data_IF_304514831335
#
_entry.id   IF_304514831335
#
_cell.length_a   1.000
_cell.length_b   1.000
_cell.length_c   1.000
_cell.angle_alpha   90.00
_cell.angle_beta   90.00
_cell.angle_gamma   90.00
#
_symmetry.space_group_name_H-M   'P 1'
#
loop_
_entity.id
_entity.type
_entity.pdbx_description
1 polymer ?
#
# COMPACT_ATOMS: atom_id res chain seq x y z
N UNK A 1 4.94 -5.90 -7.46
CA UNK A 1 5.75 -5.89 -8.38
C UNK A 1 6.68 -4.51 -9.44
N UNK A 2 6.54 -3.51 -8.26
CA UNK A 2 7.57 -2.61 -8.93
C UNK A 2 8.89 -2.56 -9.31
N UNK A 3 9.47 -3.57 -7.96
CA UNK A 3 10.76 -4.14 -8.30
C UNK A 3 10.83 -4.81 -10.06
N UNK A 4 10.17 -5.18 -10.48
CA UNK A 4 9.63 -5.93 -11.73
C UNK A 4 9.85 -4.75 -13.08
N UNK A 5 9.06 -3.68 -12.40
CA UNK A 5 9.13 -2.57 -13.70
C UNK A 5 10.34 -1.98 -13.70
N UNK A 6 10.85 -1.77 -12.34
CA UNK A 6 12.27 -0.99 -12.35
C UNK A 6 13.29 -1.84 -13.00
N UNK A 7 13.31 -3.23 -12.76
CA UNK A 7 14.36 -3.79 -13.76
C UNK A 7 14.19 -3.67 -15.52
N UNK A 8 13.03 -3.67 -15.80
CA UNK A 8 13.03 -2.70 -17.82
C UNK A 8 13.71 -1.66 -17.57
N UNK A 9 13.52 -0.44 -16.47
CA UNK A 9 14.00 0.63 -16.64
C UNK A 9 15.82 1.05 -16.70
N UNK A 10 16.01 -0.51 -16.09
CA UNK A 10 17.78 -0.22 -15.57
C UNK A 10 18.21 -1.50 -16.29
N UNK A 11 17.69 -2.03 -17.56
CA UNK A 11 18.03 -3.43 -18.46
C UNK A 11 18.83 -4.05 -17.32
N UNK A 12 17.71 -4.67 -16.10
CA UNK A 12 17.73 -5.86 -15.40
C UNK A 12 19.68 -5.43 -15.02
N UNK A 13 20.03 -4.35 -14.56
CA UNK A 13 21.40 -4.30 -13.50
C UNK A 13 21.01 -5.19 -12.06
N UNK A 14 19.63 -5.31 -11.78
CA UNK A 14 19.91 -5.70 -10.41
C UNK A 14 20.10 -4.71 -9.60
N UNK A 15 19.48 -3.18 -9.64
CA UNK A 15 19.86 -2.33 -9.27
C UNK A 15 18.21 -2.27 -8.30
N UNK A 16 18.73 -2.00 -6.88
CA UNK A 16 17.34 -2.05 -6.01
C UNK A 16 16.54 -0.64 -5.81
N UNK A 17 15.67 -0.72 -5.83
CA UNK A 17 14.91 0.93 -5.94
C UNK A 17 14.25 0.84 -4.52
N UNK A 18 14.45 -0.16 -3.66
CA UNK A 18 14.01 0.68 -2.18
C UNK A 18 15.75 0.44 -1.38
N UNK A 19 16.14 0.95 -0.32
CA UNK A 19 17.18 0.88 0.50
C UNK A 19 16.77 -0.74 0.94
N UNK A 20 17.51 -1.54 1.50
CA UNK A 20 17.47 -2.60 3.04
C UNK A 20 16.66 -2.46 3.76
N UNK A 21 17.01 -1.60 4.72
CA UNK A 21 16.20 -1.00 5.68
C UNK A 21 14.29 -0.47 5.51
N UNK A 22 13.87 0.39 4.14
CA UNK A 22 12.98 0.32 4.25
C UNK A 22 11.97 -0.86 3.58
N UNK A 23 12.87 -2.00 2.85
CA UNK A 23 12.36 -2.93 3.01
C UNK A 23 11.74 -3.66 3.95
N UNK A 24 13.05 -3.59 4.88
CA UNK A 24 12.90 -4.72 6.12
C UNK A 24 11.26 -3.64 7.04
N UNK A 25 11.23 -2.60 6.88
CA UNK A 25 10.50 -1.60 8.11
C UNK A 25 8.74 -1.13 7.05
N UNK A 26 9.15 -2.15 5.81
CA UNK A 26 7.38 -2.03 5.13
C UNK A 26 7.00 -3.33 6.01
N UNK A 27 7.87 -4.34 5.71
CA UNK A 27 7.34 -5.74 6.15
C UNK A 27 7.14 -6.24 7.77
N UNK A 28 7.62 -5.72 8.11
CA UNK A 28 7.57 -5.42 9.82
C UNK A 28 6.77 -4.85 10.98
N UNK A 29 6.90 -3.26 10.41
CA UNK A 29 6.09 -2.15 11.08
C UNK A 29 5.08 -2.02 9.77
N UNK A 30 5.06 -1.71 8.85
CA UNK A 30 4.19 -0.45 7.87
C UNK A 30 2.67 -0.98 7.44
N UNK A 31 3.07 -2.07 7.32
CA UNK A 31 2.29 -3.01 6.57
C UNK A 31 1.67 -4.22 7.47
N UNK A 32 2.52 -4.88 7.69
CA UNK A 32 2.06 -6.07 8.95
C UNK A 32 1.29 -5.87 10.05
N UNK A 33 1.43 -4.68 10.86
CA UNK A 33 0.60 -4.54 11.93
C UNK A 33 -0.59 -4.47 11.94
N UNK A 34 -0.97 -3.48 10.76
CA UNK A 34 -1.98 -3.40 10.56
C UNK A 34 -2.91 -4.53 9.80
N UNK A 35 -2.52 -5.35 8.95
CA UNK A 35 -3.12 -6.38 8.71
C UNK A 35 -3.03 -7.57 9.75
N UNK A 36 -2.66 -7.26 10.37
CA UNK A 36 -2.11 -8.20 11.95
C UNK A 36 -3.83 -8.15 12.70
N UNK A 37 -4.06 -7.08 13.09
CA UNK A 37 -5.23 -6.50 13.87
C UNK A 37 -6.40 -6.33 13.08
N UNK A 38 -6.32 -6.37 11.66
CA UNK A 38 -7.36 -6.66 10.77
C UNK A 38 -7.65 -8.52 10.72
N UNK A 39 -6.76 -9.21 10.54
CA UNK A 39 -6.65 -10.84 10.51
C UNK A 39 -7.33 -10.86 12.26
N UNK A 40 -7.09 -10.31 13.12
CA UNK A 40 -7.20 -10.73 14.23
C UNK A 40 -8.77 -10.09 14.60
N UNK A 41 -9.07 -8.77 14.57
CA UNK A 41 -10.30 -8.01 14.83
C UNK A 41 -11.41 -8.11 14.67
N UNK A 42 -11.26 -8.07 12.68
CA UNK A 42 -11.91 -8.28 11.53
C UNK A 42 -13.15 -8.67 12.08
N UNK A 43 -14.55 -8.43 11.72
CA UNK A 43 -16.03 -8.99 11.84
C UNK A 43 -17.12 -8.60 10.64
N UNK A 44 -16.81 -9.94 9.85
CA UNK A 44 -17.88 -9.59 8.78
C UNK A 44 -19.48 -9.38 9.21
N UNK A 45 -19.44 -10.22 10.28
CA UNK A 45 -21.01 -10.29 10.98
C UNK A 45 -21.18 -10.54 12.41
N UNK A 46 -21.93 -9.93 13.21
CA UNK A 46 -21.98 -9.54 14.71
C UNK A 46 -22.24 -11.11 14.64
N UNK A 47 -21.60 -11.82 15.88
CA UNK A 47 -22.08 -13.07 16.69
C UNK A 47 -23.18 -13.71 16.83
N UNK A 48 -24.33 -12.19 17.44
CA UNK A 48 -25.93 -12.50 17.33
C UNK A 48 -26.79 -12.95 15.81
N UNK A 49 -26.39 -12.39 15.04
CA UNK A 49 -27.17 -12.65 13.57
C UNK A 49 -26.40 -13.82 12.91
N UNK A 50 -25.01 -13.84 13.07
CA UNK A 50 -24.31 -15.24 12.56
C UNK A 50 -24.97 -16.61 13.52
N UNK A 51 -25.25 -16.16 14.49
CA UNK A 51 -26.03 -17.52 15.51
C UNK A 51 -27.90 -17.86 14.85
N UNK A 52 -28.13 -16.50 14.58
CA UNK A 52 -29.82 -16.81 14.38
C UNK A 52 -30.18 -16.87 12.66
N UNK A 53 -28.55 -17.43 11.69
CA UNK A 53 -28.66 -17.18 10.24
C UNK A 53 -27.59 -18.44 9.82
N UNK A 54 -27.93 -19.85 10.32
CA UNK A 54 -26.81 -20.88 10.29
C UNK A 54 -26.74 -21.11 8.63
N UNK A 55 -27.28 -20.23 7.63
CA UNK A 55 -27.44 -19.84 6.37
C UNK A 55 -25.87 -19.38 5.93
N UNK A 56 -25.85 -18.32 6.30
CA UNK A 56 -23.99 -18.00 6.52
C UNK A 56 -22.90 -18.79 6.27
N UNK A 57 -23.36 -20.07 6.77
CA UNK A 57 -21.96 -20.86 7.04
C UNK A 57 -21.67 -22.05 5.76
N UNK A 58 -22.77 -22.06 4.99
CA UNK A 58 -23.03 -22.58 3.81
C UNK A 58 -22.28 -21.74 3.21
N UNK A 59 -21.85 -20.71 2.57
CA UNK A 59 -20.75 -19.98 1.82
C UNK A 59 -19.31 -20.83 2.17
N UNK A 60 -18.93 -20.81 3.01
CA UNK A 60 -17.66 -21.59 3.45
C UNK A 60 -17.73 -22.81 3.32
N UNK A 61 -18.93 -23.74 3.84
CA UNK A 61 -19.02 -25.11 3.19
C UNK A 61 -18.71 -25.26 1.52
N UNK A 62 -19.73 -24.52 0.88
CA UNK A 62 -19.46 -24.31 -0.75
C UNK A 62 -18.18 -24.13 -1.37
N UNK A 63 -17.53 -23.50 -0.56
CA UNK A 63 -15.72 -23.04 -1.45
C UNK A 63 -15.35 -24.40 -1.86
N UNK A 64 -15.81 -24.11 -3.14
CA UNK A 64 -14.80 -24.60 -4.22
C UNK A 64 -13.42 -24.79 -4.69
N UNK A 65 -12.21 -25.13 -4.99
CA UNK A 65 -11.49 -24.79 -5.37
C UNK A 65 -10.80 -23.75 -6.65
N UNK A 66 -11.85 -24.07 -7.44
CA UNK A 66 -12.05 -23.08 -8.64
C UNK A 66 -12.26 -21.68 -8.04
N UNK A 67 -13.44 -21.18 -6.98
CA UNK A 67 -13.43 -20.28 -6.44
C UNK A 67 -12.77 -19.43 -6.24
N UNK A 68 -11.42 -20.11 -5.02
CA UNK A 68 -10.30 -19.68 -4.61
C UNK A 68 -9.41 -19.19 -5.53
N UNK A 69 -9.01 -20.24 -6.94
CA UNK A 69 -8.45 -19.89 -7.73
C UNK A 69 -9.03 -18.58 -8.65
N UNK A 70 -9.94 -17.92 -8.81
CA UNK A 70 -10.49 -17.31 -9.41
C UNK A 70 -10.38 -15.63 -8.48
N UNK A 71 -10.49 -16.01 -7.06
CA UNK A 71 -10.56 -15.00 -6.38
C UNK A 71 -9.17 -14.83 -5.83
N UNK A 72 -8.15 -15.98 -5.96
CA UNK A 72 -6.50 -15.36 -6.14
C UNK A 72 -5.83 -14.59 -6.59
N UNK A 73 -6.84 -14.81 -8.53
CA UNK A 73 -6.50 -14.23 -9.90
C UNK A 73 -7.15 -12.54 -9.33
N UNK A 74 -7.67 -12.68 -9.12
CA UNK A 74 -8.37 -11.27 -8.57
C UNK A 74 -7.63 -10.40 -7.77
N UNK A 75 -6.99 -10.78 -7.05
CA UNK A 75 -6.34 -10.32 -6.05
C UNK A 75 -5.14 -9.85 -6.41
N UNK A 76 -4.30 -10.61 -7.38
CA UNK A 76 -2.84 -10.77 -7.93
C UNK A 76 -3.11 -9.58 -9.26
N UNK A 77 -4.81 -9.62 -10.18
CA UNK A 77 -4.87 -8.35 -11.03
C UNK A 77 -5.23 -7.32 -10.10
N UNK A 78 -5.61 -7.51 -9.42
CA UNK A 78 -5.57 -5.88 -8.57
C UNK A 78 -4.19 -5.55 -8.39
N UNK A 79 -3.29 -6.30 -7.55
CA UNK A 79 -2.11 -6.09 -7.15
C UNK A 79 -0.95 -5.60 -8.18
N UNK A 80 -1.33 -6.12 -9.41
CA UNK A 80 -0.32 -5.89 -10.12
C UNK A 80 -0.79 -4.22 -10.57
N UNK A 81 -2.48 -3.71 -10.99
CA UNK A 81 -2.43 -2.43 -10.78
C UNK A 81 -2.10 -1.55 -9.87
N UNK A 82 -2.12 -1.89 -8.66
CA UNK A 82 -1.79 -0.84 -7.33
C UNK A 82 -0.44 -0.56 -7.74
N UNK A 83 0.53 -1.97 -7.86
CA UNK A 83 1.39 -1.35 -8.18
C UNK A 83 2.22 -1.13 -9.74
N UNK A 84 0.95 -1.24 -10.66
CA UNK A 84 1.71 -0.20 -11.50
C UNK A 84 1.46 1.21 -11.39
N UNK A 85 0.48 2.11 -10.72
CA UNK A 85 -0.20 3.13 -10.20
C UNK A 85 0.98 3.61 -9.34
N UNK A 86 1.59 3.01 -8.50
CA UNK A 86 2.68 3.50 -7.47
C UNK A 86 3.97 3.34 -7.89
N UNK A 87 3.84 2.75 -8.76
CA UNK A 87 5.37 3.25 -9.58
C UNK A 87 5.31 4.04 -10.70
N UNK A 88 4.79 4.07 -11.78
CA UNK A 88 4.35 4.81 -12.95
C UNK A 88 4.40 6.12 -12.62
N UNK A 89 3.38 6.28 -11.52
CA UNK A 89 3.14 7.91 -11.86
C UNK A 89 4.23 8.41 -10.67
N UNK A 90 4.65 8.41 -9.31
CA UNK A 90 5.53 8.85 -8.86
C UNK A 90 7.10 9.22 -10.24
N UNK A 91 7.39 7.97 -10.93
CA UNK A 91 8.45 7.96 -11.76
C UNK A 91 7.72 9.16 -13.28
N UNK A 92 6.82 8.87 -13.38
CA UNK A 92 6.56 9.81 -14.15
C UNK A 92 6.37 11.57 -13.92
N UNK A 93 5.85 11.69 -12.68
CA UNK A 93 6.38 12.65 -12.03
C UNK A 93 7.29 13.65 -11.41
N UNK A 94 8.22 12.51 -11.07
CA UNK A 94 9.31 13.28 -10.41
C UNK A 94 11.01 12.92 -11.30
N UNK A 95 10.85 11.84 -12.41
CA UNK A 95 11.87 12.24 -13.01
C UNK A 95 11.69 13.00 -14.17
N UNK A 96 10.49 13.74 -14.41
CA UNK A 96 10.66 14.83 -15.42
C UNK A 96 11.67 15.91 -14.81
N UNK A 97 11.98 16.65 -15.94
CA UNK A 97 13.79 17.71 -15.28
C UNK A 97 12.76 18.94 -14.79
N UNK A 98 12.92 19.48 -13.52
CA UNK A 98 12.75 20.45 -13.38
C UNK A 98 13.07 21.79 -14.24
N UNK A 99 12.46 23.09 -13.64
CA UNK A 99 13.07 24.14 -14.16
C UNK A 99 14.60 25.13 -14.30
N UNK A 100 14.79 23.89 -13.34
CA UNK A 100 16.59 24.10 -13.24
C UNK A 100 17.31 23.19 -14.40
N UNK A 101 16.14 22.03 -15.31
CA UNK A 101 16.68 21.19 -15.37
C UNK A 101 17.55 19.75 -14.82
N UNK A 102 17.43 20.00 -13.68
CA UNK A 102 17.75 18.91 -12.97
C UNK A 102 16.52 18.04 -13.01
N UNK A 103 16.55 16.56 -12.78
CA UNK A 103 15.45 15.51 -12.83
C UNK A 103 15.95 14.62 -11.00
N UNK A 104 14.83 14.33 -10.79
CA UNK A 104 14.97 13.66 -9.19
C UNK A 104 16.33 12.57 -9.60
N UNK A 105 17.29 12.25 -8.48
CA UNK A 105 17.83 11.21 -8.37
C UNK A 105 16.90 9.50 -8.13
N UNK A 106 17.08 8.52 -8.67
CA UNK A 106 15.92 7.15 -8.84
C UNK A 106 16.16 6.90 -6.94
N UNK A 107 17.06 6.90 -6.46
CA UNK A 107 16.77 6.64 -5.04
C UNK A 107 15.67 8.14 -4.32
N UNK A 108 15.29 9.42 -4.77
CA UNK A 108 14.15 9.98 -4.53
C UNK A 108 12.73 9.28 -5.45
N UNK A 109 13.02 8.86 -6.11
CA UNK A 109 11.97 8.42 -7.10
C UNK A 109 11.50 7.39 -6.24
N UNK A 110 12.77 6.12 -6.28
CA UNK A 110 11.96 5.07 -5.40
C UNK A 110 11.38 5.55 -4.11
N UNK A 111 11.82 6.62 -3.24
CA UNK A 111 11.36 7.28 -1.94
C UNK A 111 9.98 7.69 -2.14
N UNK A 112 9.63 7.97 -3.48
CA UNK A 112 8.31 8.29 -3.51
C UNK A 112 7.26 7.45 -3.90
N UNK A 113 7.78 6.76 -4.96
CA UNK A 113 7.07 5.36 -4.80
C UNK A 113 6.75 4.25 -3.53
N UNK A 114 7.65 3.92 -2.72
CA UNK A 114 7.92 3.54 -1.37
C UNK A 114 7.12 4.55 -0.35
N UNK A 115 6.61 5.44 -0.21
CA UNK A 115 5.97 6.61 0.62
C UNK A 115 4.10 6.53 -0.01
N UNK A 116 4.08 6.30 -1.92
CA UNK A 116 2.66 5.80 -2.05
C UNK A 116 2.27 4.11 -1.82
N UNK A 117 3.38 3.47 -1.59
CA UNK A 117 2.80 2.04 -1.52
C UNK A 117 2.52 2.32 -0.05
N UNK A 118 3.22 2.82 0.90
CA UNK A 118 2.73 2.70 2.32
C UNK A 118 1.20 3.19 2.54
N UNK A 119 1.30 4.49 1.76
CA UNK A 119 -0.34 5.01 1.97
C UNK A 119 -1.36 3.95 1.41
N UNK A 120 -0.91 3.70 -0.19
CA UNK A 120 -1.88 2.82 -0.69
C UNK A 120 -2.50 1.65 0.05
N UNK A 121 -1.22 0.36 0.43
CA UNK A 121 -1.67 -0.43 1.57
C UNK A 121 -2.58 -0.24 2.40
N UNK A 122 -2.44 0.69 3.68
CA UNK A 122 -3.00 1.18 4.50
C UNK A 122 -4.70 1.63 4.51
N UNK A 123 -4.63 2.56 3.22
CA UNK A 123 -5.80 3.32 3.15
C UNK A 123 -6.80 1.84 2.56
N UNK A 124 -6.10 0.76 1.31
CA UNK A 124 -6.76 0.04 0.84
C UNK A 124 -7.38 -1.35 2.14
N UNK A 125 -6.59 -1.37 3.23
CA UNK A 125 -7.13 -1.89 4.06
C UNK A 125 -8.34 -1.17 4.88
N UNK A 126 -8.20 -0.06 5.33
CA UNK A 126 -9.18 0.59 5.88
C UNK A 126 -10.52 0.58 5.39
N UNK A 127 -10.30 0.70 3.57
CA UNK A 127 -11.25 0.62 2.59
C UNK A 127 -12.15 -0.73 2.65
N UNK A 128 -11.55 -1.49 3.04
CA UNK A 128 -11.78 -3.23 2.79
C UNK A 128 -12.35 -3.37 4.46
N UNK A 129 -11.99 -3.04 5.89
CA UNK A 129 -12.36 -3.00 6.98
C UNK A 129 -14.06 -2.58 6.77
N UNK A 130 -14.44 -3.91 7.41
CA UNK A 130 -16.41 -3.08 7.77
C UNK A 130 -16.53 -3.35 9.19
N UNK A 131 -15.42 -4.24 9.72
CA UNK A 131 -15.45 -3.72 11.65
C UNK A 131 -14.29 -2.98 11.89
N UNK A 132 -15.22 -1.90 12.60
CA UNK A 132 -13.86 -0.67 12.81
C UNK A 132 -13.85 -1.10 14.55
N UNK A 133 -13.00 -1.82 14.89
CA UNK A 133 -12.33 -1.42 16.05
C UNK A 133 -11.47 -0.46 16.72
N UNK A 134 -11.58 0.00 17.87
CA UNK A 134 -10.63 1.35 18.23
C UNK A 134 -8.92 0.69 18.05
N UNK A 135 -8.70 -0.88 18.07
CA UNK A 135 -7.52 -1.07 18.04
C UNK A 135 -7.15 -1.01 16.18
N UNK A 136 -7.85 -1.32 15.32
CA UNK A 136 -7.66 -1.23 13.82
C UNK A 136 -7.28 0.24 13.69
N UNK A 137 -8.30 0.95 14.22
CA UNK A 137 -8.54 2.61 13.68
C UNK A 137 -7.04 3.12 14.11
N UNK A 138 -6.33 3.16 15.91
CA UNK A 138 -5.89 2.96 16.02
C UNK A 138 -4.15 2.55 15.16
N UNK A 139 -4.03 1.58 14.59
CA UNK A 139 -2.70 0.78 14.29
C UNK A 139 -2.72 1.59 12.21
N UNK A 140 -3.78 1.34 11.85
CA UNK A 140 -3.70 2.42 10.57
C UNK A 140 -3.14 3.48 10.91
N UNK A 141 -4.27 4.17 11.32
CA UNK A 141 -3.56 5.43 11.52
C UNK A 141 -1.94 6.15 12.21
N UNK A 142 -1.72 5.51 13.41
CA UNK A 142 -0.84 5.19 13.86
C UNK A 142 0.28 4.54 12.80
N UNK A 143 0.10 4.04 11.98
CA UNK A 143 1.54 3.42 11.00
C UNK A 143 1.46 4.53 10.11
N UNK A 144 0.35 5.50 9.74
CA UNK A 144 0.52 6.18 8.18
C UNK A 144 1.12 7.57 8.97
N UNK A 145 0.81 7.79 10.80
CA UNK A 145 1.50 8.86 10.92
C UNK A 145 3.14 9.15 11.66
N UNK A 146 3.16 7.64 11.82
CA UNK A 146 4.96 7.79 12.20
C UNK A 146 5.75 7.37 10.93
N UNK A 147 5.04 6.89 10.27
CA UNK A 147 6.13 6.79 8.72
C UNK A 147 7.06 7.98 8.50
N UNK A 148 5.82 8.86 8.41
CA UNK A 148 6.87 9.97 8.17
C UNK A 148 7.64 10.66 9.17
N UNK A 149 7.87 10.90 10.36
CA UNK A 149 8.60 11.00 11.28
C UNK A 149 9.98 10.02 11.11
N UNK A 150 9.19 8.87 11.00
CA UNK A 150 10.25 7.48 10.63
C UNK A 150 11.19 7.82 9.57
N UNK A 151 10.75 8.50 8.72
CA UNK A 151 11.40 8.63 7.02
C UNK A 151 12.28 9.80 7.40
N UNK A 152 11.74 10.83 7.84
CA UNK A 152 12.84 11.57 8.50
C UNK A 152 14.23 11.52 9.19
N UNK A 153 13.82 10.63 10.29
CA UNK A 153 14.75 10.03 10.96
C UNK A 153 15.88 9.19 10.40
N UNK A 154 15.16 7.99 9.50
CA UNK A 154 15.84 7.22 8.72
C UNK A 154 17.53 8.13 7.79
N UNK A 155 16.25 9.35 7.28
CA UNK A 155 17.67 10.52 6.35
C UNK A 155 18.43 10.95 7.09
N UNK A 156 18.41 10.89 8.45
CA UNK A 156 19.41 11.89 9.08
C UNK A 156 20.12 10.40 10.21
N UNK A 157 19.99 8.86 9.95
CA UNK A 157 21.07 8.07 10.94
C UNK A 157 22.45 8.33 9.73
N UNK A 158 22.38 8.50 9.01
CA UNK A 158 23.98 8.23 8.32
C UNK A 158 25.41 9.29 8.84
N UNK A 159 24.58 10.59 9.14
CA UNK A 159 26.24 11.24 10.11
C UNK A 159 25.93 10.99 11.72
N UNK A 160 25.08 10.23 11.60
CA UNK A 160 25.37 9.48 13.43
C UNK A 160 25.77 8.26 13.41
N UNK A 161 25.46 6.77 12.44
CA UNK A 161 25.91 5.92 12.35
C UNK A 161 26.00 5.16 10.89
N UNK A 162 27.44 4.58 10.71
CA UNK A 162 27.04 4.13 9.06
C UNK A 162 26.58 2.53 9.10
N UNK A 163 25.17 2.84 8.37
CA UNK A 163 24.59 1.91 8.43
C UNK A 163 24.09 1.99 7.14
N UNK A 164 23.97 0.68 6.35
CA UNK A 164 24.44 -0.01 4.96
C UNK A 164 22.62 0.29 4.37
N UNK A 165 22.80 1.41 3.16
CA UNK A 165 21.82 1.98 2.56
C UNK A 165 21.14 3.34 3.48
N UNK A 166 22.05 4.09 4.40
CA UNK A 166 21.63 4.81 4.69
C UNK A 166 22.26 6.33 4.31
N UNK A 167 23.43 6.09 3.47
CA UNK A 167 24.15 7.11 2.93
C UNK A 167 23.51 7.41 1.83
N UNK A 168 22.76 6.94 0.69
CA UNK A 168 22.06 7.08 -0.01
C UNK A 168 20.61 7.81 0.03
N UNK A 169 20.56 7.38 1.05
CA UNK A 169 18.83 8.05 1.62
C UNK A 169 19.20 9.83 2.20
N UNK A 170 20.82 10.25 2.66
CA UNK A 170 20.83 11.30 3.00
C UNK A 170 20.68 12.65 2.26
N UNK A 171 20.07 13.45 2.94
CA UNK A 171 19.66 14.46 2.10
C UNK A 171 18.11 14.45 1.04
N UNK A 172 18.09 13.15 0.45
CA UNK A 172 16.92 12.89 -0.36
C UNK A 172 15.87 12.96 0.76
N UNK A 173 15.66 12.72 1.41
CA UNK A 173 14.08 13.24 2.52
C UNK A 173 13.63 14.23 2.80
N UNK A 174 14.77 15.40 2.95
CA UNK A 174 14.78 16.66 2.56
C UNK A 174 13.83 17.67 1.71
N UNK A 175 14.90 16.77 0.41
CA UNK A 175 14.48 17.32 -0.81
C UNK A 175 12.77 17.06 -1.47
N UNK A 176 12.81 15.53 -0.86
CA UNK A 176 11.24 15.21 -1.84
C UNK A 176 10.07 15.50 -0.90
N UNK A 177 10.25 15.93 0.49
CA UNK A 177 10.06 16.51 1.57
C UNK A 177 9.36 18.28 1.05
N UNK A 178 10.72 18.44 0.07
CA UNK A 178 10.11 20.24 -0.04
C UNK A 178 9.19 20.13 -1.27
N UNK A 179 9.46 18.84 -2.31
CA UNK A 179 9.26 18.57 -3.55
C UNK A 179 7.43 18.87 -3.44
N UNK A 180 6.75 19.57 -4.54
CA UNK A 180 5.18 19.27 -4.38
C UNK A 180 4.66 18.36 -5.46
N UNK A 181 6.28 18.05 -6.35
CA UNK A 181 5.61 17.02 -7.21
C UNK A 181 5.31 15.46 -6.28
N UNK A 182 6.42 15.45 -5.02
CA UNK A 182 6.18 14.44 -4.46
C UNK A 182 4.54 14.17 -3.74
N UNK A 183 4.41 15.31 -3.47
CA UNK A 183 3.19 15.03 -2.84
C UNK A 183 1.70 15.01 -3.37
N UNK A 184 1.75 16.11 -4.75
CA UNK A 184 0.79 15.72 -5.63
C UNK A 184 0.60 14.21 -6.52
N UNK A 185 1.93 13.61 -6.85
CA UNK A 185 1.85 12.23 -7.43
C UNK A 185 2.26 10.94 -6.22
N UNK A 186 3.13 11.22 -5.71
CA UNK A 186 2.74 10.39 -4.12
C UNK A 186 1.50 10.12 -3.26
N UNK A 187 1.70 11.05 -2.77
CA UNK A 187 0.60 11.42 -1.74
C UNK A 187 -0.60 11.39 -1.60
N UNK A 188 -1.11 12.00 -3.40
CA UNK A 188 -2.52 12.01 -3.16
C UNK A 188 -3.00 11.63 -4.05
N UNK A 189 -2.22 11.70 -5.59
CA UNK A 189 -2.72 10.75 -6.79
C UNK A 189 -2.74 9.58 -7.09
N UNK A 190 -1.63 8.73 -6.15
CA UNK A 190 -0.99 7.36 -6.70
C UNK A 190 -2.12 6.70 -5.94
N UNK A 191 -2.19 6.62 -3.95
CA UNK A 191 -3.59 6.53 -3.39
C UNK A 191 -4.62 6.42 -4.10
N UNK A 192 -5.80 7.74 -4.78
CA UNK A 192 -6.68 7.74 -5.53
C UNK A 192 -6.48 7.21 -6.61
N UNK A 193 -6.04 6.88 -7.74
CA UNK A 193 -6.04 6.54 -8.44
C UNK A 193 -5.73 5.15 -8.62
N UNK A 194 -4.89 4.51 -7.85
CA UNK A 194 -5.15 2.95 -7.46
C UNK A 194 -5.76 2.64 -6.61
N UNK A 195 -6.87 3.52 -5.27
CA UNK A 195 -8.09 3.31 -4.79
C UNK A 195 -9.51 2.89 -5.34
N UNK A 196 -9.71 3.62 -6.54
CA UNK A 196 -10.86 4.34 -7.42
C UNK A 196 -11.22 3.13 -8.36
N UNK A 197 -9.97 2.22 -8.72
CA UNK A 197 -10.05 0.74 -9.01
C UNK A 197 -10.97 -0.21 -7.83
N UNK A 198 -10.46 -0.26 -6.80
CA UNK A 198 -10.80 -1.43 -5.60
C UNK A 198 -12.30 -0.42 -5.41
N UNK A 199 -12.42 0.52 -5.22
CA UNK A 199 -13.84 1.65 -4.95
C UNK A 199 -15.05 1.00 -5.77
N UNK A 200 -14.90 1.42 -7.61
CA UNK A 200 -15.25 1.07 -8.18
C UNK A 200 -16.08 -0.61 -8.54
N UNK A 201 -15.11 -1.05 -8.52
CA UNK A 201 -15.35 -2.86 -8.26
C UNK A 201 -16.05 -3.40 -7.15
N UNK A 202 -15.52 -3.14 -5.54
CA UNK A 202 -16.45 -3.25 -4.39
C UNK A 202 -17.72 -2.49 -4.65
N UNK A 203 -17.99 -1.66 -5.06
CA UNK A 203 -19.59 -0.60 -5.70
C UNK A 203 -20.16 -1.67 -6.96
N UNK A 204 -19.81 -1.69 -7.81
CA UNK A 204 -20.22 -2.58 -8.84
C UNK A 204 -20.56 -3.60 -8.65
N UNK A 205 -20.04 -4.80 -7.85
CA UNK A 205 -20.16 -6.17 -7.13
C UNK A 205 -20.97 -5.73 -6.41
N UNK A 206 -21.21 -4.95 -5.46
CA UNK A 206 -22.49 -5.42 -4.31
C UNK A 206 -23.61 -4.58 -5.11
N UNK A 207 -23.80 -4.09 -5.89
CA UNK A 207 -24.82 -3.38 -7.00
C UNK A 207 -25.24 -4.53 -7.75
N UNK A 208 -24.34 -5.09 -8.40
CA UNK A 208 -24.68 -6.39 -9.51
C UNK A 208 -25.05 -7.73 -8.58
N UNK A 209 -24.54 -8.27 -7.52
CA UNK A 209 -24.38 -9.39 -6.73
C UNK A 209 -23.71 -9.19 -5.35
N UNK A 210 -25.03 -8.83 -4.54
CA UNK A 210 -24.36 -8.56 -3.30
C UNK A 210 -24.39 -9.86 -2.82
N UNK A 211 -23.23 -10.19 -1.52
CA UNK A 211 -23.18 -11.59 -0.85
C UNK A 211 -24.18 -11.91 0.15
N UNK A 212 -24.24 -12.97 0.64
CA UNK A 212 -25.02 -13.39 1.67
C UNK A 212 -24.75 -12.29 2.93
N UNK A 213 -23.64 -12.27 3.02
CA UNK A 213 -23.14 -11.83 4.79
C UNK A 213 -23.48 -9.82 4.43
N UNK A 214 -23.90 -9.38 2.87
CA UNK A 214 -23.48 -8.14 2.62
C UNK A 214 -24.87 -7.52 3.03
N UNK A 215 -25.81 -8.63 2.93
CA UNK A 215 -27.47 -8.45 3.60
C UNK A 215 -27.68 -8.22 4.52
N UNK A 216 -26.76 -8.55 5.30
CA UNK A 216 -27.13 -9.10 7.15
C UNK A 216 -26.50 -7.78 7.73
N UNK A 217 -25.81 -6.98 7.09
CA UNK A 217 -24.90 -5.37 7.39
C UNK A 217 -25.77 -4.67 7.35
#
# INVERSE_FOLDING_TARGET
MTYVYFAFLTAFSSQPLYTTGLIATLNLCWASLPIIAYALFEQDVSNSTVMANPTLYAETMNANRKSFFISQAQWLGLATWHSLVVFFLPVYSMSSPDEQGLGDDWVAVGCGCYVALVLVLNLRLAMRSRYWTWINHLLIWLSISLFFPFLWLYGLVWPVAAVDGTADMSWVVRRILASSRFWLAGVLLAPIMSLLLDFSLLSLRRHLKPQAFEVYQ
#
